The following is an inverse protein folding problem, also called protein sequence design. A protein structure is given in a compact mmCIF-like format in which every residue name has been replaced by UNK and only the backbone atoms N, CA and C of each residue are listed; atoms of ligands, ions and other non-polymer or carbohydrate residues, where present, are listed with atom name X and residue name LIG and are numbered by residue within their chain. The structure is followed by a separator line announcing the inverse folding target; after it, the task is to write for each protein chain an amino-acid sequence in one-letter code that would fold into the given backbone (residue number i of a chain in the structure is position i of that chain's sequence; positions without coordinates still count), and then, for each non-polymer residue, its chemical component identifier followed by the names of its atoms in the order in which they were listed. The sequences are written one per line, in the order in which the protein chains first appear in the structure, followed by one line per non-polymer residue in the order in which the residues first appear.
data_IF_678945155142
#
_entry.id   IF_678945155142
#
_cell.length_a   1.000
_cell.length_b   1.000
_cell.length_c   1.000
_cell.angle_alpha   90.00
_cell.angle_beta   90.00
_cell.angle_gamma   90.00
#
_symmetry.space_group_name_H-M   'P 1'
#
loop_
_entity.id
_entity.type
_entity.pdbx_description
1 polymer ?
#
# COMPACT_ATOMS: atom_id res chain seq x y z
N UNK A 1 29.51 15.25 -37.93
CA UNK A 1 28.45 15.48 -38.70
C UNK A 1 27.53 16.03 -38.04
N UNK A 2 27.32 17.55 -38.12
CA UNK A 2 26.37 18.39 -37.23
C UNK A 2 24.93 18.61 -37.98
N UNK A 3 24.03 18.62 -37.49
CA UNK A 3 22.73 19.42 -38.51
C UNK A 3 22.74 21.04 -37.85
N UNK A 4 21.79 21.58 -38.97
CA UNK A 4 21.84 22.92 -38.78
C UNK A 4 21.59 23.86 -37.47
N UNK A 5 20.98 23.18 -36.91
CA UNK A 5 20.80 23.33 -35.27
C UNK A 5 22.00 23.72 -34.03
N UNK A 6 23.20 22.93 -34.64
CA UNK A 6 24.12 23.03 -33.56
C UNK A 6 24.24 22.34 -32.67
N UNK A 7 23.36 21.06 -32.23
CA UNK A 7 23.09 20.14 -31.41
C UNK A 7 23.98 19.08 -32.17
N UNK A 8 25.45 18.54 -31.17
CA UNK A 8 25.63 17.25 -31.07
C UNK A 8 24.65 16.29 -31.53
N UNK A 9 24.78 15.22 -32.68
CA UNK A 9 23.95 13.97 -32.99
C UNK A 9 24.17 12.60 -31.61
N UNK A 10 24.97 13.12 -30.60
CA UNK A 10 25.54 12.18 -29.68
C UNK A 10 24.86 12.87 -28.64
N UNK A 11 24.47 13.80 -28.01
CA UNK A 11 23.47 14.49 -27.36
C UNK A 11 21.95 14.05 -27.45
N UNK A 12 21.81 13.99 -28.88
CA UNK A 12 20.41 13.14 -28.68
C UNK A 12 20.19 12.25 -28.85
N UNK A 13 20.87 11.08 -29.04
CA UNK A 13 20.86 9.76 -28.96
C UNK A 13 20.62 9.43 -27.46
N UNK A 14 21.65 9.90 -27.00
CA UNK A 14 21.59 9.75 -25.53
C UNK A 14 20.70 9.99 -24.66
N UNK A 15 19.72 10.98 -24.76
CA UNK A 15 18.34 11.69 -24.00
C UNK A 15 17.42 10.81 -24.61
N UNK A 16 17.03 10.06 -25.89
CA UNK A 16 16.29 9.46 -26.37
C UNK A 16 16.58 7.64 -25.80
N UNK A 17 17.79 7.56 -25.35
CA UNK A 17 18.16 6.09 -24.94
C UNK A 17 17.72 5.97 -23.11
N UNK A 18 17.97 7.18 -22.27
CA UNK A 18 17.86 7.43 -21.15
C UNK A 18 16.24 7.42 -21.02
N UNK A 19 15.54 8.03 -21.95
CA UNK A 19 14.12 8.36 -21.77
C UNK A 19 13.60 7.20 -22.16
N UNK A 20 13.80 6.12 -22.68
CA UNK A 20 13.39 4.64 -23.41
C UNK A 20 13.84 3.92 -21.91
N UNK A 21 15.02 4.34 -21.36
CA UNK A 21 15.47 3.21 -20.04
C UNK A 21 14.50 3.40 -19.24
N UNK A 22 14.41 4.96 -18.57
CA UNK A 22 13.25 5.16 -17.28
C UNK A 22 11.88 4.51 -17.92
N UNK A 23 11.03 4.71 -19.03
CA UNK A 23 9.62 3.93 -19.30
C UNK A 23 9.87 2.52 -19.38
N UNK A 24 10.91 1.81 -19.64
CA UNK A 24 10.67 0.66 -19.35
C UNK A 24 10.58 0.22 -17.81
N UNK A 25 11.70 1.15 -17.08
CA UNK A 25 11.64 0.92 -15.08
C UNK A 25 10.59 1.12 -14.91
N UNK A 26 9.74 2.48 -15.12
CA UNK A 26 8.18 2.41 -14.50
C UNK A 26 7.58 1.88 -15.11
N UNK A 27 7.46 1.04 -16.20
CA UNK A 27 6.60 0.42 -16.65
C UNK A 27 6.55 -1.44 -15.81
N UNK A 28 8.00 -1.49 -15.61
CA UNK A 28 8.02 -2.91 -15.02
C UNK A 28 7.70 -2.93 -13.31
N UNK A 29 7.66 -1.37 -12.58
CA UNK A 29 7.34 -1.77 -11.04
C UNK A 29 5.99 -1.69 -11.31
N UNK A 30 5.85 -2.83 -9.89
CA UNK A 30 4.37 -3.38 -9.92
C UNK A 30 3.66 -1.70 -9.14
N UNK A 31 3.82 -0.60 -9.51
CA UNK A 31 3.13 0.81 -9.35
C UNK A 31 2.54 0.99 -10.47
N UNK A 32 0.72 1.56 -10.05
CA UNK A 32 0.45 2.37 -11.05
C UNK A 32 0.74 3.87 -10.68
N UNK A 33 0.86 4.59 -11.85
CA UNK A 33 1.21 6.08 -12.09
C UNK A 33 0.04 6.61 -12.75
N UNK A 34 -1.19 7.49 -12.02
CA UNK A 34 -2.33 8.66 -12.94
C UNK A 34 -1.24 9.96 -12.62
N UNK A 35 -1.25 10.50 -13.98
CA UNK A 35 -0.83 11.72 -14.30
C UNK A 35 -2.03 12.75 -14.20
N UNK A 36 -1.13 13.85 -13.81
CA UNK A 36 -2.40 14.89 -13.62
C UNK A 36 -1.75 16.37 -13.81
N UNK A 37 -2.55 17.11 -14.64
CA UNK A 37 -2.33 18.69 -14.55
C UNK A 37 -3.48 19.24 -13.74
N UNK A 38 -3.14 20.70 -13.52
CA UNK A 38 -3.83 21.36 -12.30
C UNK A 38 -4.24 22.92 -13.47
N UNK A 39 -5.05 22.86 -14.27
CA UNK A 39 -5.44 23.74 -14.82
C UNK A 39 -5.54 24.81 -14.14
N UNK A 40 -5.52 26.23 -14.89
CA UNK A 40 -5.40 27.70 -13.74
C UNK A 40 -6.55 27.94 -13.50
N UNK A 41 -7.48 27.35 -13.89
CA UNK A 41 -9.28 27.82 -13.24
C UNK A 41 -9.14 26.93 -12.11
N UNK A 42 -8.92 25.67 -11.92
CA UNK A 42 -8.48 24.67 -10.57
C UNK A 42 -8.92 23.55 -10.68
N UNK A 43 -9.22 23.27 -12.42
CA UNK A 43 -9.22 21.99 -12.50
C UNK A 43 -7.97 20.75 -12.68
N UNK A 44 -8.37 19.60 -11.94
CA UNK A 44 -7.19 18.97 -12.30
C UNK A 44 -7.69 17.56 -13.34
N UNK A 45 -7.26 18.21 -14.30
CA UNK A 45 -6.78 17.10 -15.85
C UNK A 45 -6.20 15.65 -15.54
N UNK A 46 -6.87 14.66 -16.31
CA UNK A 46 -5.91 13.49 -16.03
C UNK A 46 -5.32 13.68 -17.45
N UNK A 47 -4.29 13.34 -17.50
CA UNK A 47 -3.27 13.39 -18.55
C UNK A 47 -2.77 12.43 -18.90
N UNK A 48 -2.91 10.96 -17.97
CA UNK A 48 -2.34 9.77 -18.66
C UNK A 48 -2.12 8.73 -17.55
N UNK A 49 -2.12 7.54 -17.72
CA UNK A 49 -1.00 6.62 -16.70
C UNK A 49 -0.31 5.81 -17.15
N UNK A 50 0.12 5.25 -16.21
CA UNK A 50 1.31 3.95 -17.34
C UNK A 50 0.59 2.82 -17.34
N UNK A 51 1.17 1.91 -18.14
CA UNK A 51 0.43 0.05 -18.24
C UNK A 51 0.34 -0.19 -17.08
N UNK A 52 1.13 -0.33 -15.97
CA UNK A 52 0.24 -1.33 -14.53
C UNK A 52 -0.62 -0.34 -14.27
N UNK A 53 -0.81 0.60 -13.91
CA UNK A 53 -2.04 1.65 -13.71
C UNK A 53 -3.62 0.87 -14.18
N UNK A 54 -3.44 0.08 -15.56
CA UNK A 54 -4.47 -0.05 -16.34
C UNK A 54 -4.37 -1.95 -15.69
N UNK A 55 -3.44 -2.63 -15.76
CA UNK A 55 -3.45 -4.15 -14.66
C UNK A 55 -3.87 -3.64 -13.55
N UNK A 56 -3.84 -2.81 -12.60
CA UNK A 56 -3.94 -3.11 -10.86
C UNK A 56 -5.61 -2.81 -11.11
N UNK A 57 -5.92 -1.63 -11.82
CA UNK A 57 -7.40 -1.09 -11.49
C UNK A 57 -8.71 -1.64 -13.16
N UNK A 58 -7.73 -2.44 -13.62
CA UNK A 58 -8.55 -3.60 -14.62
C UNK A 58 -9.60 -2.77 -15.63
N UNK A 59 -8.94 -1.32 -16.18
CA UNK A 59 -9.35 -0.07 -16.22
C UNK A 59 -8.33 0.02 -17.58
N UNK A 60 -9.11 0.31 -18.84
CA UNK A 60 -8.37 0.98 -19.61
C UNK A 60 -8.48 2.47 -19.22
N UNK A 61 -7.17 2.96 -18.54
CA UNK A 61 -7.21 4.24 -18.22
C UNK A 61 -6.95 5.71 -19.67
N UNK A 62 -6.69 5.09 -20.49
CA UNK A 62 -6.39 6.04 -21.75
C UNK A 62 -7.77 6.75 -22.38
N UNK A 63 -8.66 6.10 -21.95
CA UNK A 63 -10.14 6.48 -22.01
C UNK A 63 -10.39 7.88 -21.60
N UNK A 64 -10.11 7.82 -19.99
CA UNK A 64 -10.04 9.02 -19.54
C UNK A 64 -9.30 10.57 -19.38
N UNK A 65 -7.98 10.37 -20.65
CA UNK A 65 -7.27 11.56 -21.09
C UNK A 65 -8.20 12.41 -21.32
N UNK A 66 -7.75 13.77 -20.60
CA UNK A 66 -8.57 14.87 -20.81
C UNK A 66 -9.71 15.60 -19.97
N UNK A 67 -10.01 14.20 -19.54
CA UNK A 67 -11.79 14.30 -18.40
C UNK A 67 -10.80 15.30 -16.85
N UNK A 68 -11.68 15.72 -16.06
CA UNK A 68 -11.47 15.81 -14.91
C UNK A 68 -11.58 15.19 -14.12
N UNK A 69 -10.81 14.95 -13.11
CA UNK A 69 -10.72 13.68 -11.73
C UNK A 69 -11.87 13.55 -11.08
N UNK A 70 -12.55 14.22 -11.26
CA UNK A 70 -13.70 13.75 -10.58
C UNK A 70 -14.96 13.22 -11.98
N UNK A 71 -14.79 13.42 -12.73
CA UNK A 71 -15.30 12.80 -14.27
C UNK A 71 -14.58 11.36 -14.45
N UNK A 72 -13.32 11.43 -14.67
CA UNK A 72 -13.07 10.08 -14.34
C UNK A 72 -12.95 9.18 -13.90
N UNK A 73 -13.02 9.60 -12.18
CA UNK A 73 -13.44 8.90 -11.70
C UNK A 73 -14.29 9.56 -10.52
N UNK A 74 -15.66 9.05 -10.52
CA UNK A 74 -16.43 9.97 -9.85
C UNK A 74 -16.80 9.70 -8.15
N UNK A 75 -15.72 8.20 -7.79
CA UNK A 75 -16.09 7.90 -6.60
C UNK A 75 -15.13 8.49 -5.58
N UNK A 76 -14.14 9.46 -6.41
CA UNK A 76 -12.99 10.40 -5.30
C UNK A 76 -13.74 11.37 -5.04
N UNK A 77 -14.86 12.01 -6.40
CA UNK A 77 -15.29 13.47 -6.11
C UNK A 77 -15.83 13.82 -4.32
N UNK A 78 -16.12 12.48 -3.35
CA UNK A 78 -16.31 12.59 -2.13
C UNK A 78 -15.40 12.43 -0.89
N UNK A 79 -14.70 11.69 -1.62
CA UNK A 79 -13.37 11.33 -0.58
C UNK A 79 -12.26 12.29 -0.12
N UNK A 80 -12.43 13.82 -0.76
CA UNK A 80 -11.36 14.43 -0.49
C UNK A 80 -9.94 14.34 -1.15
N UNK A 81 -9.76 13.69 -2.15
CA UNK A 81 -8.40 13.06 -2.35
C UNK A 81 -7.97 13.82 -4.05
N UNK A 82 -9.16 14.82 -4.55
CA UNK A 82 -8.97 15.40 -5.69
C UNK A 82 -8.69 17.08 -4.45
N UNK A 83 -9.09 17.60 -3.92
CA UNK A 83 -8.50 18.69 -3.52
C UNK A 83 -7.04 17.95 -2.31
N UNK A 84 -6.77 16.88 -2.09
CA UNK A 84 -5.72 16.96 -1.59
C UNK A 84 -4.18 16.55 -3.10
N UNK A 85 -5.12 16.34 -3.88
CA UNK A 85 -3.95 16.47 -5.59
C UNK A 85 -3.79 17.90 -5.55
N UNK A 86 -4.79 19.04 -5.48
CA UNK A 86 -4.82 20.02 -5.77
C UNK A 86 -3.49 20.89 -4.81
N UNK A 87 -3.62 20.49 -3.80
CA UNK A 87 -2.62 20.79 -3.02
C UNK A 87 -1.50 20.54 -2.58
N UNK A 88 -1.27 19.10 -3.00
CA UNK A 88 0.23 18.89 -4.00
C UNK A 88 1.00 19.81 -4.68
N UNK A 89 -0.31 19.94 -5.69
CA UNK A 89 0.50 20.53 -6.87
C UNK A 89 0.50 22.23 -6.21
N UNK A 90 -0.56 23.10 -5.59
CA UNK A 90 0.51 24.32 -5.24
C UNK A 90 1.06 24.60 -4.49
N UNK A 91 1.31 23.23 -2.90
CA UNK A 91 2.00 23.35 -2.24
C UNK A 91 3.88 22.84 -2.62
N UNK A 92 3.56 21.85 -3.41
CA UNK A 92 4.80 21.09 -4.07
C UNK A 92 5.17 20.20 -2.69
N UNK A 93 4.40 19.70 -1.87
CA UNK A 93 4.65 18.58 -0.45
C UNK A 93 3.95 17.61 -0.97
N UNK A 94 4.58 16.79 -0.65
CA UNK A 94 4.03 15.12 -0.79
C UNK A 94 3.05 14.28 -0.08
N UNK A 95 2.20 13.72 -0.48
CA UNK A 95 0.96 13.39 -0.09
C UNK A 95 0.68 11.78 -0.13
N UNK A 96 0.41 11.50 1.04
CA UNK A 96 0.43 9.98 1.00
C UNK A 96 -1.07 9.36 1.85
N UNK A 97 -1.00 8.10 1.87
CA UNK A 97 -2.30 7.68 2.46
C UNK A 97 -2.51 6.28 2.09
N UNK A 98 -2.85 5.68 2.82
CA UNK A 98 -2.61 3.97 3.08
C UNK A 98 -4.12 3.28 2.61
N UNK A 99 -5.02 4.42 2.88
CA UNK A 99 -6.67 3.72 2.73
C UNK A 99 -7.47 4.65 1.84
N UNK A 100 -7.11 5.05 0.76
CA UNK A 100 -7.88 4.91 -0.35
C UNK A 100 -8.36 3.47 -0.72
N UNK A 101 -10.12 3.28 -0.02
CA UNK A 101 -10.80 2.13 -0.78
C UNK A 101 -11.59 2.66 -1.98
N UNK A 102 -11.78 2.70 -2.91
CA UNK A 102 -12.08 2.39 -4.19
C UNK A 102 -13.19 1.63 -3.81
N UNK A 103 -14.10 1.56 -4.04
CA UNK A 103 -15.81 0.89 -3.34
C UNK A 103 -16.77 1.46 -4.29
N UNK A 104 -16.14 0.99 -5.92
CA UNK A 104 -17.37 0.80 -6.77
C UNK A 104 -17.93 -0.73 -7.08
N UNK A 105 -18.38 -1.00 -8.37
CA UNK A 105 -19.45 -2.15 -8.84
C UNK A 105 -17.99 -2.69 -9.50
N UNK A 106 -16.86 -2.15 -9.84
CA UNK A 106 -15.79 -2.71 -10.58
C UNK A 106 -14.12 -2.60 -10.13
N UNK A 107 -14.18 -1.84 -8.91
CA UNK A 107 -12.57 -1.78 -8.28
C UNK A 107 -13.36 -1.68 -6.83
N UNK A 108 -12.57 -2.70 -6.55
CA UNK A 108 -12.53 -3.33 -4.58
C UNK A 108 -11.15 -3.72 -4.34
N UNK A 109 -10.87 -3.02 -3.69
CA UNK A 109 -8.63 -2.97 -3.41
C UNK A 109 -9.02 -1.96 -1.95
N UNK A 110 -7.73 -1.93 -1.24
CA UNK A 110 -6.80 -1.09 -0.23
C UNK A 110 -5.23 -0.71 -1.13
N UNK A 111 -5.61 0.30 -1.65
CA UNK A 111 -4.61 0.67 -2.02
C UNK A 111 -3.77 1.92 -1.58
N UNK A 112 -2.12 2.04 -1.46
CA UNK A 112 -1.44 2.86 -0.90
C UNK A 112 -1.17 3.77 -2.21
N UNK A 113 -1.37 4.97 -1.65
CA UNK A 113 -1.08 6.14 -2.48
C UNK A 113 -0.25 7.17 -2.17
N UNK A 114 0.73 6.91 -3.03
CA UNK A 114 1.63 8.64 -2.85
C UNK A 114 1.61 9.52 -3.93
N UNK A 115 1.31 11.06 -3.63
CA UNK A 115 0.94 12.19 -4.52
C UNK A 115 2.54 12.93 -4.72
N UNK A 116 3.09 12.87 -5.65
CA UNK A 116 4.18 14.07 -5.62
C UNK A 116 4.19 15.16 -6.97
N UNK A 117 4.05 16.23 -6.40
CA UNK A 117 4.60 17.57 -7.60
C UNK A 117 5.57 16.95 -8.81
N UNK A 118 5.54 17.30 -9.78
CA UNK A 118 6.40 16.63 -11.02
C UNK A 118 7.05 18.00 -11.87
N UNK A 119 6.12 19.02 -11.81
CA UNK A 119 6.44 20.24 -12.45
C UNK A 119 5.53 21.30 -11.54
N UNK A 120 5.54 22.54 -12.60
CA UNK A 120 4.98 23.82 -12.03
C UNK A 120 3.18 23.59 -11.50
N UNK A 121 2.55 22.50 -12.59
CA UNK A 121 1.14 22.70 -13.00
C UNK A 121 1.02 21.05 -12.84
N UNK A 122 1.96 20.07 -12.75
CA UNK A 122 1.91 18.46 -13.21
C UNK A 122 2.10 17.91 -11.90
N UNK A 123 1.45 16.88 -11.80
CA UNK A 123 1.47 15.72 -10.78
C UNK A 123 1.27 14.69 -11.36
N UNK A 124 2.30 13.46 -10.60
CA UNK A 124 1.83 12.03 -10.63
C UNK A 124 1.10 11.59 -8.93
N UNK A 125 0.28 10.69 -9.33
CA UNK A 125 -0.58 10.04 -8.09
C UNK A 125 0.26 8.41 -8.59
N UNK A 126 1.08 7.59 -7.61
CA UNK A 126 1.19 6.54 -7.70
C UNK A 126 0.55 5.36 -6.48
N UNK A 127 0.17 4.66 -7.21
CA UNK A 127 -0.43 3.70 -6.15
C UNK A 127 -0.54 2.22 -6.21
N UNK A 128 -0.52 1.39 -4.90
CA UNK A 128 -0.09 -0.06 -5.37
C UNK A 128 -1.40 -0.56 -4.46
N UNK A 129 -1.38 -2.21 -5.38
CA UNK A 129 -2.74 -2.66 -4.28
C UNK A 129 -1.81 -3.53 -3.22
N UNK A 130 -2.04 -2.84 -2.47
CA UNK A 130 -2.22 -3.40 -0.96
C UNK A 130 -2.94 -4.46 -0.03
N UNK A 131 -3.78 -5.16 -0.90
CA UNK A 131 -5.19 -5.67 -0.57
C UNK A 131 -4.73 -7.28 -0.05
N UNK A 132 -3.75 -8.12 -0.32
CA UNK A 132 -2.93 -9.08 -0.05
C UNK A 132 -2.03 -9.20 0.90
N UNK A 133 -1.62 -7.97 1.15
CA UNK A 133 -0.36 -7.94 2.00
C UNK A 133 -1.08 -7.50 3.41
N UNK A 134 -2.17 -6.68 3.53
CA UNK A 134 -2.99 -6.35 4.52
C UNK A 134 -4.18 -7.88 4.91
N UNK A 135 -4.51 -8.47 4.38
CA UNK A 135 -4.89 -9.46 4.50
C UNK A 135 -4.41 -10.75 5.27
N UNK A 136 -2.91 -10.70 4.33
CA UNK A 136 -2.18 -11.65 5.31
C UNK A 136 -1.66 -11.00 6.40
N UNK A 137 -1.23 -9.22 7.07
CA UNK A 137 -1.01 -8.73 7.70
C UNK A 137 -2.15 -9.22 9.11
N UNK A 138 -3.31 -9.32 8.83
CA UNK A 138 -4.54 -9.17 9.08
C UNK A 138 -4.77 -10.47 9.91
N UNK A 139 -4.54 -11.58 9.06
CA UNK A 139 -4.32 -12.64 8.87
C UNK A 139 -3.68 -13.34 10.32
N UNK A 140 -2.33 -13.23 10.31
CA UNK A 140 -1.03 -13.76 11.37
C UNK A 140 -1.32 -12.64 12.88
N UNK A 141 -2.23 -11.03 12.30
CA UNK A 141 -2.33 -10.34 13.60
C UNK A 141 -3.58 -11.07 14.59
N UNK A 142 -4.49 -11.56 13.82
CA UNK A 142 -5.77 -12.52 14.40
C UNK A 142 -5.48 -13.68 15.40
N UNK A 143 -4.63 -14.33 14.62
CA UNK A 143 -3.87 -15.85 14.77
C UNK A 143 -3.33 -15.30 16.09
N UNK A 144 -2.44 -14.48 15.90
CA UNK A 144 -1.62 -14.64 17.08
C UNK A 144 -2.59 -13.63 18.61
N UNK A 145 -3.67 -13.42 17.95
CA UNK A 145 -4.24 -12.72 19.02
C UNK A 145 -5.00 -13.92 19.59
N UNK A 146 -5.43 -14.98 19.10
CA UNK A 146 -6.36 -16.03 19.56
C UNK A 146 -5.57 -17.18 20.01
N UNK A 147 -3.89 -17.45 20.15
CA UNK A 147 -3.03 -17.93 19.98
C UNK A 147 -3.21 -17.68 21.68
N UNK A 148 -2.76 -16.17 21.98
CA UNK A 148 -2.63 -15.64 23.45
C UNK A 148 -3.69 -15.92 23.98
N UNK A 149 -5.41 -15.59 23.49
CA UNK A 149 -6.43 -16.16 24.44
C UNK A 149 -6.08 -17.25 24.81
N UNK A 150 -6.43 -18.07 24.01
CA UNK A 150 -5.87 -19.91 24.53
C UNK A 150 -5.04 -20.46 25.26
N UNK A 151 -3.74 -19.67 25.15
CA UNK A 151 -2.68 -19.44 26.47
C UNK A 151 -3.13 -19.28 27.70
N UNK A 152 -3.99 -17.74 27.80
CA UNK A 152 -4.32 -17.11 28.97
C UNK A 152 -5.25 -18.32 29.33
N UNK A 153 -6.48 -18.61 28.44
CA UNK A 153 -7.48 -19.94 29.14
C UNK A 153 -6.86 -21.07 29.64
N UNK A 154 -6.01 -21.40 28.69
CA UNK A 154 -5.50 -22.75 29.24
C UNK A 154 -4.91 -22.45 31.03
N UNK A 155 -3.90 -21.62 30.93
CA UNK A 155 -3.37 -21.20 32.40
C UNK A 155 -4.18 -21.21 33.80
N UNK A 156 -5.34 -19.96 33.11
CA UNK A 156 -6.84 -20.36 34.03
C UNK A 156 -6.90 -21.15 34.37
N UNK A 157 -7.30 -22.34 33.75
CA UNK A 157 -7.79 -23.46 33.64
C UNK A 157 -6.93 -24.45 34.46
N UNK A 158 -5.69 -24.35 34.15
CA UNK A 158 -4.87 -25.25 34.58
C UNK A 158 -4.41 -24.73 36.13
N UNK A 159 -4.43 -23.40 36.37
CA UNK A 159 -3.66 -22.72 37.98
C UNK A 159 -5.83 -23.25 38.84
N UNK A 160 -6.77 -23.29 38.09
CA UNK A 160 -7.89 -23.30 38.67
C UNK A 160 -8.18 -24.86 39.23
N UNK A 161 -7.44 -25.32 39.30
CA UNK A 161 -7.38 -27.08 39.49
C UNK A 161 -6.91 -27.23 40.99
N UNK A 162 -7.90 -28.43 41.65
CA UNK A 162 -7.57 -28.06 43.02
C UNK A 162 -6.35 -28.88 43.31
N UNK A 163 -6.04 -30.08 42.32
CA UNK A 163 -4.53 -30.48 42.52
C UNK A 163 -3.81 -30.77 41.49
N UNK A 164 -2.25 -31.27 41.84
CA UNK A 164 -1.11 -30.64 40.82
C UNK A 164 -1.33 -31.58 39.81
N UNK A 165 -1.33 -30.18 38.71
CA UNK A 165 -1.41 -30.84 36.92
C UNK A 165 -0.17 -30.06 36.58
N UNK A 166 -0.18 -30.64 35.54
CA UNK A 166 0.77 -30.06 34.25
C UNK A 166 0.57 -30.45 32.84
N UNK A 167 0.94 -29.32 31.86
CA UNK A 167 0.93 -30.17 30.52
C UNK A 167 2.22 -30.47 30.02
N UNK A 168 2.50 -31.95 29.51
CA UNK A 168 3.37 -32.64 29.45
C UNK A 168 3.59 -33.18 27.91
N UNK A 169 4.86 -32.49 27.42
CA UNK A 169 5.17 -32.81 25.76
C UNK A 169 5.59 -33.86 25.33
N UNK A 170 6.41 -34.48 23.95
CA UNK A 170 6.93 -35.27 23.09
C UNK A 170 8.35 -35.40 24.42
N UNK A 171 8.72 -36.46 25.26
CA UNK A 171 9.98 -36.57 25.62
C UNK A 171 9.71 -36.21 27.12
N UNK A 172 8.21 -36.35 27.72
CA UNK A 172 8.53 -36.05 28.98
C UNK A 172 8.49 -34.83 29.88
N UNK A 173 8.89 -33.30 28.88
CA UNK A 173 9.17 -32.47 29.09
C UNK A 173 7.51 -31.79 29.40
N UNK A 174 7.89 -31.21 30.66
CA UNK A 174 6.23 -30.12 31.63
C UNK A 174 7.26 -28.84 30.94
N UNK A 175 5.56 -28.30 29.82
CA UNK A 175 5.09 -27.31 29.07
C UNK A 175 4.59 -26.62 29.63
N UNK A 176 3.76 -26.39 30.73
CA UNK A 176 3.06 -26.14 31.36
C UNK A 176 2.39 -26.49 33.09
N UNK A 177 2.39 -25.74 33.72
CA UNK A 177 2.53 -26.34 35.22
C UNK A 177 1.51 -25.43 35.96
N UNK A 178 0.85 -25.57 37.06
CA UNK A 178 0.07 -25.03 37.99
C UNK A 178 1.38 -24.88 39.08
N UNK A 179 0.63 -23.49 40.50
CA UNK A 179 0.98 -23.37 40.95
C UNK A 179 1.58 -23.99 42.40
N UNK A 180 0.59 -25.40 42.24
CA UNK A 180 0.63 -26.15 43.27
C UNK A 180 2.05 -27.48 43.03
N UNK A 181 1.75 -27.65 41.48
CA UNK A 181 3.31 -28.25 40.96
C UNK A 181 4.41 -27.48 41.53
N UNK A 182 4.69 -26.03 40.79
CA UNK A 182 5.32 -25.46 41.56
C UNK A 182 6.29 -25.83 42.85
N UNK A 183 4.83 -25.73 43.58
CA UNK A 183 5.18 -25.54 45.18
C UNK A 183 5.72 -26.84 45.96
N UNK A 184 5.25 -28.01 45.19
CA UNK A 184 5.30 -29.72 45.71
C UNK A 184 6.97 -29.49 44.97
N UNK A 185 7.69 -29.31 43.77
CA UNK A 185 8.58 -29.40 43.13
C UNK A 185 10.13 -28.54 43.75
N UNK A 186 10.13 -27.62 44.54
CA UNK A 186 10.43 -25.99 44.79
C UNK A 186 11.02 -25.57 44.00
N UNK A 187 10.36 -25.07 42.78
CA UNK A 187 10.90 -23.76 42.12
C UNK A 187 9.99 -22.33 42.36
N UNK A 188 10.65 -21.53 42.60
CA UNK A 188 9.95 -20.26 42.29
C UNK A 188 9.08 -20.41 41.15
N UNK A 189 7.86 -19.87 41.19
CA UNK A 189 7.11 -19.24 40.41
C UNK A 189 7.39 -18.23 39.69
N UNK A 190 7.79 -18.26 37.91
CA UNK A 190 8.18 -16.98 37.23
C UNK A 190 6.62 -16.32 36.77
#
# INVERSE_FOLDING_TARGET
MTDHRGIPASTATGMEELGRRWRDVFAALPLGAHFYRLEPDGRLVFTGANPAADRILKVENRQFIGRVIEEAFPDLAGSGVPERYREVVRSGQPWETEHVVYADQQIAGAFSVHAVATGEREMVALFEDVTERRRSEAAVTASRAALATSEATLRAFLEALPDIAAVVGPGGVILECNSKLSRAIGRPSA
#
